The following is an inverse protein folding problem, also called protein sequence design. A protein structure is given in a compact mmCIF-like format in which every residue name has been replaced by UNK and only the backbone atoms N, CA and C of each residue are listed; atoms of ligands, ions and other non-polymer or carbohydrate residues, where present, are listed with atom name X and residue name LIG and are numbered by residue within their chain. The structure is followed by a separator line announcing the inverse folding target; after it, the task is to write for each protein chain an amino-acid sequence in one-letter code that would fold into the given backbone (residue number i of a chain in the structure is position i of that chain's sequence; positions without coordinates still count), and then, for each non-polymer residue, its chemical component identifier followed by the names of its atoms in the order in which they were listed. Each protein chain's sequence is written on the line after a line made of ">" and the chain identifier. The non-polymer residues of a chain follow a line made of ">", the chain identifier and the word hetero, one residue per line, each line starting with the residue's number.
data_IF_161104455988
#
_entry.id   IF_161104455988
#
_cell.length_a   1.000
_cell.length_b   1.000
_cell.length_c   1.000
_cell.angle_alpha   90.00
_cell.angle_beta   90.00
_cell.angle_gamma   90.00
#
_symmetry.space_group_name_H-M   'P 1'
#
loop_
_entity.id
_entity.type
_entity.pdbx_description
1 polymer ?
#
# COMPACT_ATOMS: atom_id res chain seq x y z
N UNK A 1 -12.75 8.12 22.58
CA UNK A 1 -11.52 8.29 22.86
C UNK A 1 -10.59 7.88 21.42
N UNK A 2 -10.39 8.77 20.91
CA UNK A 2 -9.01 8.56 19.45
C UNK A 2 -8.00 8.09 20.19
N UNK A 3 -7.28 7.24 20.49
CA UNK A 3 -5.46 6.78 21.00
C UNK A 3 -5.07 7.09 19.76
N UNK A 4 -4.42 8.53 19.83
CA UNK A 4 -3.42 8.98 18.94
C UNK A 4 -2.12 9.36 19.74
N UNK A 5 -0.97 8.32 19.04
CA UNK A 5 0.21 9.11 19.52
C UNK A 5 1.00 10.09 18.56
N UNK A 6 2.28 10.91 19.21
CA UNK A 6 2.93 11.59 18.06
C UNK A 6 4.57 10.98 17.92
N UNK A 7 4.37 10.80 16.86
CA UNK A 7 5.94 10.42 16.40
C UNK A 7 6.39 11.29 15.42
N UNK A 8 7.93 11.91 15.82
CA UNK A 8 8.30 12.96 14.94
C UNK A 8 7.77 14.18 15.04
N UNK A 9 6.71 14.51 15.64
CA UNK A 9 5.72 15.58 15.25
C UNK A 9 4.72 15.40 14.53
N UNK A 10 4.43 14.05 14.21
CA UNK A 10 3.05 13.56 13.26
C UNK A 10 2.23 12.66 14.21
N UNK A 11 1.03 13.00 14.22
CA UNK A 11 -0.44 12.50 14.84
C UNK A 11 -0.61 11.24 13.68
N UNK A 12 0.00 10.40 14.75
CA UNK A 12 -0.15 8.70 13.91
C UNK A 12 -1.45 8.03 14.83
N UNK A 13 -2.80 7.76 13.66
CA UNK A 13 -3.74 7.32 14.19
C UNK A 13 -3.34 6.04 14.50
N UNK A 14 -4.50 4.73 15.27
CA UNK A 14 -4.48 3.92 15.08
C UNK A 14 -5.33 3.25 13.58
N UNK A 15 -4.70 2.01 13.31
CA UNK A 15 -5.02 1.22 12.49
C UNK A 15 -6.51 0.67 12.38
N UNK A 16 -6.67 0.83 10.63
CA UNK A 16 -8.27 0.30 10.78
C UNK A 16 -8.39 -1.53 10.01
N UNK A 17 -9.27 -2.14 10.56
CA UNK A 17 -10.08 -3.23 10.35
C UNK A 17 -9.43 -3.91 8.60
N UNK A 18 -9.26 -2.96 8.03
CA UNK A 18 -8.36 -3.33 6.68
C UNK A 18 -6.86 -3.40 6.36
N UNK A 19 -6.08 -3.06 8.15
CA UNK A 19 -4.49 -3.03 7.96
C UNK A 19 -4.58 -4.32 9.15
N UNK A 20 -5.21 -5.11 9.62
CA UNK A 20 -5.10 -6.14 10.75
C UNK A 20 -4.32 -7.29 9.67
N UNK A 21 -2.99 -7.77 10.47
CA UNK A 21 -2.45 -9.36 9.18
C UNK A 21 -1.18 -8.26 8.74
N UNK A 22 -0.95 -6.43 8.66
CA UNK A 22 -0.21 -6.20 7.54
C UNK A 22 1.27 -6.27 9.16
N UNK A 23 2.35 -6.38 8.14
CA UNK A 23 3.76 -6.37 8.78
C UNK A 23 4.21 -5.18 8.82
N UNK A 24 3.78 -4.12 8.37
CA UNK A 24 4.22 -2.65 9.00
C UNK A 24 3.51 -2.24 9.78
N UNK A 25 2.31 -3.02 10.73
CA UNK A 25 1.57 -2.53 12.18
C UNK A 25 3.33 -2.29 12.95
N UNK A 26 2.99 -1.77 14.30
CA UNK A 26 3.29 -1.80 15.32
C UNK A 26 2.19 -1.62 16.69
N UNK A 27 2.79 -2.09 17.45
CA UNK A 27 1.97 -2.20 18.96
C UNK A 27 2.68 -0.67 20.03
N UNK A 28 1.57 0.22 20.42
CA UNK A 28 1.86 0.98 21.03
C UNK A 28 1.34 1.11 22.39
N UNK A 29 1.23 0.43 23.35
CA UNK A 29 0.17 0.97 24.66
C UNK A 29 -0.99 -0.21 24.40
N UNK A 30 -0.69 -1.52 23.88
CA UNK A 30 -2.27 -2.39 23.76
C UNK A 30 -2.82 -1.65 22.08
N UNK A 31 -2.56 -0.84 22.04
CA UNK A 31 -2.95 -0.25 20.59
C UNK A 31 -1.97 -0.46 19.35
N UNK A 32 -2.80 -0.47 18.23
CA UNK A 32 -1.54 -1.30 16.70
C UNK A 32 -1.75 0.40 15.73
N UNK A 33 -1.20 0.43 15.10
CA UNK A 33 -0.70 2.18 14.65
C UNK A 33 0.23 1.43 13.33
N UNK A 34 -0.02 2.42 11.97
CA UNK A 34 0.60 1.96 11.12
C UNK A 34 2.09 2.67 10.95
N UNK A 35 3.12 1.91 10.94
CA UNK A 35 4.32 2.27 10.77
C UNK A 35 5.13 3.49 9.43
N UNK A 36 4.31 3.07 8.33
CA UNK A 36 4.64 3.93 7.06
C UNK A 36 3.42 5.07 6.89
N UNK A 37 2.23 4.79 7.70
CA UNK A 37 1.79 5.99 7.81
C UNK A 37 0.75 6.59 8.73
N UNK A 38 0.56 7.90 8.95
CA UNK A 38 0.10 8.26 10.10
C UNK A 38 -1.52 8.12 10.29
N UNK A 39 -2.24 8.09 8.67
CA UNK A 39 -3.58 8.22 8.94
C UNK A 39 -4.12 7.17 8.09
N UNK A 40 -4.18 5.76 8.54
CA UNK A 40 -4.19 4.60 7.88
C UNK A 40 -5.74 4.56 7.63
N UNK A 41 -7.18 5.48 8.00
CA UNK A 41 -8.40 5.54 7.43
C UNK A 41 -8.78 6.40 6.25
N UNK A 42 -7.76 7.31 5.74
CA UNK A 42 -7.66 8.20 4.78
C UNK A 42 -6.72 7.38 4.04
N UNK A 43 -5.85 6.82 3.97
CA UNK A 43 -5.11 5.80 2.96
C UNK A 43 -6.08 4.75 2.09
N UNK A 44 -7.00 4.25 2.93
CA UNK A 44 -7.49 3.15 2.65
C UNK A 44 -8.98 3.60 2.23
N UNK A 45 -9.24 4.86 2.11
CA UNK A 45 -10.37 5.84 2.33
C UNK A 45 -10.34 5.75 0.38
N UNK A 46 -9.07 6.47 -0.06
CA UNK A 46 -8.38 6.80 -1.39
C UNK A 46 -8.66 5.39 -2.42
N UNK A 47 -8.01 4.76 -1.48
CA UNK A 47 -7.20 3.47 -2.27
C UNK A 47 -7.00 2.60 -1.45
N UNK A 48 -7.00 0.94 -2.16
CA UNK A 48 -6.29 0.12 -1.65
C UNK A 48 -4.28 0.29 -0.78
N UNK A 49 -4.47 -0.03 -0.23
CA UNK A 49 -2.77 0.68 0.21
C UNK A 49 -1.82 -0.32 -0.01
N UNK A 50 -0.93 0.24 -1.30
CA UNK A 50 -0.11 -0.42 -1.48
C UNK A 50 1.16 -0.63 -0.69
N UNK A 51 1.40 -0.52 0.35
CA UNK A 51 2.30 -1.68 1.38
C UNK A 51 1.29 -2.77 2.10
N UNK A 52 -0.17 -3.25 1.57
CA UNK A 52 -0.72 -4.08 2.79
C UNK A 52 0.16 -5.39 1.92
N UNK A 53 0.65 -5.76 3.06
CA UNK A 53 1.15 -7.01 3.07
C UNK A 53 0.45 -8.40 2.70
N UNK A 54 -0.85 -8.50 3.46
CA UNK A 54 -1.84 -9.25 3.40
C UNK A 54 -2.40 -9.20 2.50
N UNK A 55 -2.69 -8.00 1.14
CA UNK A 55 -3.34 -8.00 0.06
C UNK A 55 -2.91 -8.14 -1.03
N UNK A 56 -2.68 -8.87 -1.64
CA UNK A 56 -2.29 -9.36 -2.67
C UNK A 56 -3.39 -8.10 -3.65
N UNK A 57 -3.18 -7.20 -3.89
CA UNK A 57 -3.85 -6.72 -4.97
C UNK A 57 -3.40 -7.95 -6.25
N UNK A 58 -4.52 -8.20 -6.89
CA UNK A 58 -4.60 -9.05 -7.99
C UNK A 58 -4.92 -7.55 -8.91
N UNK A 59 -3.31 -7.17 -9.25
CA UNK A 59 -3.68 -6.60 -10.66
C UNK A 59 -4.11 -7.97 -11.64
N UNK A 60 -4.91 -7.39 -12.16
CA UNK A 60 -5.76 -8.57 -13.21
C UNK A 60 -4.42 -8.18 -14.85
N UNK A 61 -3.41 -8.33 -14.63
CA UNK A 61 -2.30 -8.52 -15.60
C UNK A 61 -2.96 -9.19 -17.11
N UNK A 62 -4.18 -9.70 -16.71
CA UNK A 62 -5.02 -10.18 -18.03
C UNK A 62 -5.82 -8.56 -18.37
N UNK A 63 -5.28 -7.72 -18.45
CA UNK A 63 -5.31 -6.70 -19.51
C UNK A 63 -4.28 -7.05 -20.43
N UNK A 64 -4.50 -7.45 -21.60
CA UNK A 64 -3.99 -7.73 -22.89
C UNK A 64 -3.02 -6.45 -23.17
N UNK A 65 -1.81 -6.59 -22.90
CA UNK A 65 -1.22 -5.43 -23.16
C UNK A 65 -0.78 -5.42 -24.50
N UNK A 66 -1.64 -5.55 -25.17
CA UNK A 66 -2.36 -5.05 -27.17
C UNK A 66 -0.76 -4.16 -27.15
N UNK A 67 0.42 -4.55 -27.20
CA UNK A 67 1.86 -4.12 -27.28
C UNK A 67 1.91 -4.22 -28.79
N UNK A 68 1.69 -2.69 -29.48
CA UNK A 68 1.87 -2.70 -31.04
C UNK A 68 3.54 -3.52 -31.52
N UNK A 69 2.83 -4.41 -32.70
CA UNK A 69 3.84 -4.77 -33.30
C UNK A 69 5.07 -4.38 -33.19
N UNK A 70 4.88 -2.93 -33.62
CA UNK A 70 6.28 -1.76 -33.64
C UNK A 70 6.91 -1.94 -32.87
N UNK A 71 6.10 -1.86 -31.72
CA UNK A 71 6.68 -1.26 -29.80
C UNK A 71 7.29 -2.66 -29.73
N UNK A 72 7.08 -3.58 -29.71
CA UNK A 72 7.66 -4.92 -29.51
C UNK A 72 8.98 -5.39 -30.19
N UNK A 73 8.69 -5.12 -31.82
CA UNK A 73 10.46 -4.93 -32.78
C UNK A 73 10.84 -4.01 -32.32
N UNK A 74 10.60 -2.79 -31.95
CA UNK A 74 11.56 -1.91 -31.26
C UNK A 74 12.39 -2.12 -29.97
N UNK A 75 11.39 -3.10 -28.99
CA UNK A 75 12.10 -3.30 -27.97
C UNK A 75 13.20 -4.36 -28.32
N UNK A 76 13.07 -5.28 -28.87
CA UNK A 76 13.56 -6.45 -29.12
C UNK A 76 14.67 -6.21 -29.75
N UNK A 77 15.14 -5.49 -30.52
CA UNK A 77 15.97 -4.54 -31.31
C UNK A 77 17.08 -3.73 -30.41
N UNK A 78 16.76 -3.39 -29.26
CA UNK A 78 17.57 -2.04 -28.37
C UNK A 78 18.39 -3.06 -27.59
N UNK A 79 17.93 -4.79 -27.30
CA UNK A 79 18.51 -5.25 -26.57
C UNK A 79 19.64 -6.85 -26.98
N UNK A 80 20.50 -6.11 -28.10
CA UNK A 80 21.44 -6.35 -29.07
C UNK A 80 22.53 -5.57 -28.92
#
# INVERSE_FOLDING_TARGET
>A
MSQVITVNGVECHPIVEKCEGCDRTMEQDGVKYCRSYPLPERKWSQKVCNFATHMKLEVDKGGKVNINPLKASKRAARGR
#
